data_IF_096017495069
#
_entry.id   IF_096017495069
#
_cell.length_a   1.000
_cell.length_b   1.000
_cell.length_c   1.000
_cell.angle_alpha   90.00
_cell.angle_beta   90.00
_cell.angle_gamma   90.00
#
_symmetry.space_group_name_H-M   'P 1'
#
loop_
_entity.id
_entity.type
_entity.pdbx_description
1 polymer ?
#
# COMPACT_ATOMS: atom_id res chain seq x y z
N UNK A 1 90.78 -16.19 -7.79
CA UNK A 1 89.54 -16.58 -7.17
C UNK A 1 88.53 -16.58 -8.64
N UNK A 2 87.91 -17.28 -9.21
CA UNK A 2 86.55 -17.88 -8.95
C UNK A 2 85.94 -17.27 -10.22
N UNK A 3 85.91 -17.27 -11.15
CA UNK A 3 84.90 -18.35 -12.06
C UNK A 3 83.37 -17.97 -12.68
N UNK A 4 83.22 -18.09 -14.14
CA UNK A 4 81.88 -17.58 -14.69
C UNK A 4 80.59 -18.53 -14.16
N UNK A 5 79.89 -17.78 -15.22
CA UNK A 5 78.20 -18.12 -15.45
C UNK A 5 77.83 -19.83 -15.32
N UNK A 6 76.20 -19.72 -15.78
CA UNK A 6 75.26 -18.97 -16.00
C UNK A 6 73.72 -20.01 -15.25
N UNK A 7 72.53 -19.95 -14.98
CA UNK A 7 71.83 -20.42 -15.91
C UNK A 7 70.03 -20.11 -15.34
N UNK A 8 69.40 -19.93 -16.50
CA UNK A 8 67.63 -20.27 -16.34
C UNK A 8 66.99 -18.76 -16.27
N UNK A 9 65.93 -18.97 -16.55
CA UNK A 9 65.41 -19.92 -17.74
C UNK A 9 64.28 -19.27 -18.57
N UNK A 10 64.31 -19.31 -20.10
CA UNK A 10 62.93 -19.17 -21.50
C UNK A 10 61.64 -18.97 -21.00
N UNK A 11 61.05 -18.07 -22.06
CA UNK A 11 59.79 -17.90 -22.88
C UNK A 11 58.71 -17.41 -21.98
N UNK A 12 58.31 -16.65 -22.54
CA UNK A 12 56.66 -17.21 -23.16
C UNK A 12 56.05 -15.50 -23.63
N UNK A 13 56.23 -14.89 -24.99
CA UNK A 13 55.61 -15.40 -25.78
C UNK A 13 54.29 -14.95 -25.81
N UNK A 14 53.22 -13.94 -26.71
CA UNK A 14 51.69 -13.78 -27.07
C UNK A 14 51.07 -12.58 -25.76
N UNK A 15 51.81 -11.45 -26.55
CA UNK A 15 51.11 -10.33 -26.92
C UNK A 15 49.28 -10.81 -27.28
N UNK A 16 48.48 -11.32 -26.53
CA UNK A 16 46.80 -11.08 -26.72
C UNK A 16 46.52 -9.83 -25.93
N UNK A 17 46.16 -8.47 -26.73
CA UNK A 17 45.39 -7.62 -26.07
C UNK A 17 43.72 -8.01 -25.58
N UNK A 18 44.00 -8.38 -24.22
CA UNK A 18 42.31 -8.85 -23.77
C UNK A 18 41.63 -7.53 -23.99
N UNK A 19 40.63 -7.37 -25.07
CA UNK A 19 39.96 -6.67 -25.44
C UNK A 19 38.85 -6.89 -24.19
N UNK A 20 38.43 -6.12 -23.18
CA UNK A 20 37.58 -5.92 -21.95
C UNK A 20 36.11 -5.93 -22.81
N UNK A 21 35.68 -6.56 -23.69
CA UNK A 21 34.20 -6.45 -23.91
C UNK A 21 33.25 -6.74 -23.13
N UNK A 22 32.58 -5.44 -23.28
CA UNK A 22 31.06 -5.14 -23.18
C UNK A 22 30.71 -6.22 -22.25
N UNK A 23 30.64 -6.50 -20.97
CA UNK A 23 29.89 -7.44 -19.99
C UNK A 23 28.97 -6.21 -19.80
N UNK A 24 27.27 -5.82 -19.39
CA UNK A 24 26.41 -4.98 -18.87
C UNK A 24 25.56 -4.39 -20.10
N UNK A 25 25.60 -4.41 -21.75
CA UNK A 25 24.68 -4.28 -22.61
C UNK A 25 23.11 -4.63 -22.48
N UNK A 26 22.85 -5.46 -21.14
CA UNK A 26 21.23 -6.03 -21.16
C UNK A 26 20.52 -6.16 -19.83
N UNK A 27 21.58 -5.39 -19.02
CA UNK A 27 20.18 -4.68 -17.58
C UNK A 27 19.17 -3.88 -18.43
N UNK A 28 18.02 -4.50 -18.42
CA UNK A 28 16.80 -3.73 -18.62
C UNK A 28 16.71 -3.26 -16.65
N UNK A 29 16.82 -1.98 -17.65
CA UNK A 29 16.48 -1.14 -15.93
C UNK A 29 15.01 -1.66 -15.31
N UNK A 30 15.00 -1.54 -14.18
CA UNK A 30 13.65 -2.49 -13.57
C UNK A 30 12.75 -1.40 -13.23
N UNK A 31 12.11 -0.93 -14.35
CA UNK A 31 10.96 0.18 -14.44
C UNK A 31 9.77 -0.34 -14.06
N UNK A 32 9.39 0.00 -12.54
CA UNK A 32 7.95 -0.43 -12.19
C UNK A 32 6.74 -0.77 -13.13
N UNK A 33 6.63 -1.47 -13.63
CA UNK A 33 5.38 -1.61 -14.98
C UNK A 33 3.66 -1.32 -14.30
N UNK A 34 3.91 -0.80 -12.97
CA UNK A 34 2.79 -0.50 -12.55
C UNK A 34 2.93 1.14 -12.66
N UNK A 35 2.22 2.32 -13.38
CA UNK A 35 2.35 3.34 -12.90
C UNK A 35 1.05 3.48 -12.02
N UNK A 36 1.41 4.29 -10.62
CA UNK A 36 0.04 4.85 -10.31
C UNK A 36 -0.64 5.77 -10.66
N UNK A 37 -1.99 5.86 -11.06
CA UNK A 37 -2.68 6.88 -11.37
C UNK A 37 -2.93 8.20 -10.23
N UNK A 38 -1.89 8.91 -10.73
CA UNK A 38 -2.65 10.17 -9.38
C UNK A 38 -3.69 10.76 -9.54
N UNK A 39 -4.40 11.08 -8.63
CA UNK A 39 -6.05 11.70 -8.76
C UNK A 39 -5.58 13.34 -8.69
N UNK A 40 -5.80 14.11 -9.46
CA UNK A 40 -5.48 15.39 -8.97
C UNK A 40 -7.15 16.51 -8.26
N UNK A 41 -7.42 15.47 -8.56
CA UNK A 41 -8.86 15.91 -7.74
C UNK A 41 -9.16 15.51 -6.01
N UNK A 42 -7.85 15.23 -5.80
CA UNK A 42 -8.21 14.62 -4.66
C UNK A 42 -8.30 15.35 -3.12
N UNK A 43 -7.70 16.73 -3.71
CA UNK A 43 -7.49 17.99 -2.15
C UNK A 43 -9.26 18.03 -2.15
N UNK A 44 -9.67 18.43 -3.20
CA UNK A 44 -11.14 19.05 -3.34
C UNK A 44 -12.10 17.75 -2.76
N UNK A 45 -11.38 17.13 -3.54
CA UNK A 45 -12.83 15.31 -2.72
C UNK A 45 -12.85 15.38 -1.46
N UNK A 46 -11.40 16.03 -0.55
CA UNK A 46 -11.01 15.79 0.61
C UNK A 46 -11.86 17.27 1.07
N UNK A 47 -11.62 18.09 1.04
CA UNK A 47 -12.56 19.47 1.27
C UNK A 47 -13.96 18.77 1.46
N UNK A 48 -14.75 18.61 0.71
CA UNK A 48 -15.98 17.99 0.32
C UNK A 48 -16.37 16.81 1.25
N UNK A 49 -15.66 15.71 1.37
CA UNK A 49 -15.83 15.13 2.48
C UNK A 49 -15.38 15.56 4.04
N UNK A 50 -14.67 16.07 4.22
CA UNK A 50 -14.63 17.04 5.52
C UNK A 50 -16.13 18.06 5.77
N UNK A 51 -16.62 18.51 4.63
CA UNK A 51 -18.04 18.93 5.03
C UNK A 51 -19.21 17.79 4.96
N UNK A 52 -18.76 16.67 4.66
CA UNK A 52 -19.93 15.90 4.78
C UNK A 52 -19.59 15.10 6.04
N UNK A 53 -18.75 14.95 6.08
CA UNK A 53 -18.52 14.19 7.67
C UNK A 53 -18.95 15.06 8.86
N UNK A 54 -18.89 16.40 9.00
CA UNK A 54 -19.21 17.88 9.41
C UNK A 54 -20.84 17.22 9.53
N UNK A 55 -21.37 17.70 8.39
CA UNK A 55 -22.61 17.66 8.33
C UNK A 55 -23.25 16.31 9.50
N UNK A 56 -22.78 15.16 9.24
CA UNK A 56 -23.11 13.86 9.39
C UNK A 56 -23.82 14.33 11.57
N UNK A 57 -22.47 14.83 12.15
CA UNK A 57 -22.50 15.26 13.28
C UNK A 57 -22.08 14.35 14.46
N UNK A 58 -21.60 13.11 13.89
CA UNK A 58 -20.70 12.50 14.72
C UNK A 58 -19.77 12.06 15.63
N UNK A 59 -18.94 12.90 14.92
CA UNK A 59 -17.58 13.00 14.98
C UNK A 59 -17.27 14.68 15.90
N UNK A 60 -17.01 14.72 16.54
CA UNK A 60 -16.65 16.36 16.77
C UNK A 60 -15.71 17.19 16.31
N UNK A 61 -16.14 18.59 15.43
CA UNK A 61 -15.90 19.45 14.88
C UNK A 61 -14.64 19.46 14.53
N UNK A 62 -13.65 19.65 16.25
CA UNK A 62 -12.82 19.77 15.89
C UNK A 62 -10.98 18.56 15.72
N UNK A 63 -11.75 17.35 15.64
CA UNK A 63 -11.27 16.40 15.27
C UNK A 63 -11.36 15.59 13.73
N UNK A 64 -12.75 16.15 13.14
CA UNK A 64 -12.79 15.66 11.74
C UNK A 64 -11.88 16.02 11.02
N UNK A 65 -11.10 17.15 10.80
CA UNK A 65 -9.92 17.53 10.45
C UNK A 65 -8.97 16.70 10.18
N UNK A 66 -8.28 16.28 11.43
CA UNK A 66 -7.61 15.20 11.65
C UNK A 66 -7.82 13.82 11.05
N UNK A 67 -9.16 13.59 11.52
CA UNK A 67 -9.55 12.00 11.15
C UNK A 67 -9.66 12.01 9.55
N UNK A 68 -10.08 13.02 8.74
CA UNK A 68 -9.54 12.81 7.51
C UNK A 68 -8.43 13.32 7.43
N UNK A 69 -7.78 14.23 7.63
CA UNK A 69 -6.51 13.64 6.96
C UNK A 69 -5.54 12.40 7.54
N UNK A 70 -6.16 11.74 8.25
CA UNK A 70 -5.57 10.71 8.86
C UNK A 70 -5.97 9.42 7.68
N UNK A 71 -7.34 9.66 7.20
CA UNK A 71 -7.62 8.61 6.42
C UNK A 71 -7.22 8.60 4.82
N UNK A 72 -6.84 9.78 3.99
CA UNK A 72 -6.38 10.02 3.46
C UNK A 72 -5.04 9.76 2.79
N UNK A 73 -3.80 10.08 3.95
CA UNK A 73 -2.53 10.33 4.26
C UNK A 73 -2.23 9.43 5.20
N UNK A 74 -2.78 8.50 6.03
CA UNK A 74 -2.09 7.78 7.36
C UNK A 74 -2.42 6.17 6.80
N UNK A 75 -3.77 6.10 6.47
CA UNK A 75 -4.26 4.53 6.31
C UNK A 75 -3.42 3.96 4.72
N UNK A 76 -3.00 4.87 3.43
CA UNK A 76 -1.91 4.16 2.86
C UNK A 76 -2.78 3.87 1.30
N UNK A 77 -4.23 4.50 1.78
CA UNK A 77 -5.31 4.16 0.57
C UNK A 77 -4.85 4.62 -0.54
N UNK A 78 -4.70 3.90 -1.99
CA UNK A 78 -4.41 4.27 -3.24
C UNK A 78 -5.18 5.37 -4.10
N UNK A 79 -4.83 5.78 -4.76
CA UNK A 79 -5.43 6.99 -5.43
C UNK A 79 -6.58 6.57 -6.03
N UNK A 80 -6.54 5.26 -6.62
CA UNK A 80 -7.25 4.61 -7.97
C UNK A 80 -9.31 4.11 -6.73
N UNK A 81 -8.92 4.10 -5.73
CA UNK A 81 -10.02 3.90 -5.17
C UNK A 81 -10.58 5.73 -4.68
N UNK A 82 -9.95 6.41 -4.48
CA UNK A 82 -10.76 8.07 -4.60
C UNK A 82 -11.19 8.15 -5.58
N UNK A 83 -10.64 7.97 -6.88
CA UNK A 83 -11.35 7.77 -8.05
C UNK A 83 -12.56 7.20 -8.35
N UNK A 84 -12.81 6.15 -7.52
CA UNK A 84 -14.24 4.82 -8.24
C UNK A 84 -15.02 5.46 -6.76
N UNK A 85 -14.71 5.44 -5.94
CA UNK A 85 -15.39 5.67 -4.62
C UNK A 85 -16.14 7.07 -4.50
N UNK A 86 -17.57 7.47 -4.22
CA UNK A 86 -18.16 8.44 -4.26
C UNK A 86 -17.75 9.11 -2.64
N UNK A 87 -17.93 10.75 -2.76
CA UNK A 87 -17.42 11.21 -1.55
C UNK A 87 -18.39 11.29 -0.17
N UNK A 88 -19.81 10.43 -0.34
CA UNK A 88 -20.49 9.99 0.19
C UNK A 88 -20.46 9.05 1.46
N UNK A 89 -20.08 7.77 0.52
CA UNK A 89 -19.12 6.76 0.91
C UNK A 89 -17.94 6.75 1.70
N UNK A 90 -16.73 7.21 1.08
CA UNK A 90 -15.77 7.26 1.98
C UNK A 90 -16.32 8.60 3.20
N UNK A 91 -17.21 9.28 3.07
CA UNK A 91 -17.38 9.99 4.58
C UNK A 91 -18.22 8.97 5.81
N UNK A 92 -18.79 7.48 5.18
CA UNK A 92 -19.32 6.57 5.89
C UNK A 92 -18.08 5.65 6.38
N UNK A 93 -17.11 5.08 5.36
CA UNK A 93 -16.01 4.80 5.47
C UNK A 93 -15.18 5.42 7.26
N UNK A 94 -14.67 6.95 6.76
CA UNK A 94 -14.16 7.04 8.16
C UNK A 94 -15.19 7.07 9.44
N UNK A 95 -15.95 7.68 9.50
CA UNK A 95 -17.29 7.36 10.31
C UNK A 95 -17.12 5.98 11.12
N UNK A 96 -17.45 4.78 10.33
CA UNK A 96 -17.00 3.48 10.68
C UNK A 96 -15.82 3.58 11.66
N UNK A 97 -14.49 3.85 10.52
CA UNK A 97 -13.68 3.89 11.44
C UNK A 97 -13.19 4.45 12.48
N UNK A 98 -13.96 5.57 12.42
CA UNK A 98 -13.97 6.15 14.16
C UNK A 98 -14.45 5.59 15.31
N UNK A 99 -15.89 5.24 15.17
CA UNK A 99 -16.50 4.50 15.83
C UNK A 99 -15.80 2.98 16.19
N UNK A 100 -14.79 2.37 15.45
CA UNK A 100 -14.60 1.06 15.99
C UNK A 100 -13.05 1.79 16.68
N UNK A 101 -12.41 2.92 16.59
CA UNK A 101 -11.45 3.29 17.35
C UNK A 101 -12.16 3.57 18.65
N UNK A 102 -13.27 4.47 18.94
CA UNK A 102 -14.03 4.35 20.03
C UNK A 102 -14.20 3.36 20.96
N UNK A 103 -14.58 2.27 19.97
CA UNK A 103 -15.36 1.20 20.68
C UNK A 103 -13.58 0.34 21.19
N UNK A 104 -12.56 -0.16 20.40
CA UNK A 104 -11.69 -0.53 20.84
C UNK A 104 -11.05 0.22 21.86
N UNK A 105 -11.04 1.51 22.24
CA UNK A 105 -10.73 2.58 23.31
C UNK A 105 -11.78 2.15 24.55
N UNK A 106 -12.84 1.74 24.35
CA UNK A 106 -13.96 1.10 25.58
C UNK A 106 -13.55 -0.21 25.99
N UNK A 107 -12.92 -1.18 25.11
CA UNK A 107 -12.59 -2.41 25.34
C UNK A 107 -10.99 -2.96 25.94
N UNK A 108 -10.86 -1.46 26.23
CA UNK A 108 -8.88 -1.31 26.80
C UNK A 108 -8.32 -2.18 25.90
N UNK A 109 -8.47 -2.81 24.94
CA UNK A 109 -7.81 -3.58 23.66
C UNK A 109 -7.56 -2.37 22.57
N UNK A 110 -6.61 -1.55 22.60
CA UNK A 110 -6.15 -0.88 21.55
C UNK A 110 -5.31 -1.55 20.55
N UNK A 111 -5.01 -2.38 20.47
CA UNK A 111 -4.16 -3.11 19.35
C UNK A 111 -5.20 -3.79 18.57
N UNK A 112 -6.73 -4.16 19.46
CA UNK A 112 -7.66 -4.64 18.21
C UNK A 112 -8.74 -3.55 17.76
N UNK A 113 -8.02 -3.40 16.43
CA UNK A 113 -9.35 -2.28 15.47
C UNK A 113 -10.06 -3.50 15.12
N UNK A 114 -11.14 -3.89 15.30
CA UNK A 114 -11.96 -4.45 14.68
C UNK A 114 -12.79 -3.19 13.84
N UNK A 115 -13.20 -3.40 12.77
CA UNK A 115 -14.10 -2.63 11.97
C UNK A 115 -14.79 -4.23 10.76
N UNK A 116 -16.32 -3.62 11.51
CA UNK A 116 -17.13 -4.64 10.45
C UNK A 116 -18.03 -3.30 9.85
N UNK A 117 -18.10 -3.39 8.38
CA UNK A 117 -18.85 -2.01 8.15
C UNK A 117 -19.58 -3.00 6.88
N UNK A 118 -20.65 -3.07 6.70
CA UNK A 118 -22.24 -3.60 6.01
C UNK A 118 -22.87 -2.85 5.70
N UNK A 119 -22.27 -2.19 3.99
CA UNK A 119 -23.48 -1.31 3.27
C UNK A 119 -24.02 -1.74 2.06
N UNK A 120 -25.16 -1.80 2.08
CA UNK A 120 -25.72 -2.21 1.09
C UNK A 120 -26.52 -1.64 0.16
N UNK A 121 -26.45 -1.03 -0.46
CA UNK A 121 -26.84 -0.01 -1.60
C UNK A 121 -28.50 0.14 -1.68
N UNK A 122 -29.19 0.78 -1.48
CA UNK A 122 -30.62 0.96 -1.26
C UNK A 122 -31.45 0.18 -3.14
N UNK A 123 -30.46 0.70 -3.67
CA UNK A 123 -30.62 0.30 -5.29
C UNK A 123 -30.32 -1.00 -5.51
N UNK A 124 -29.63 -1.72 -4.36
CA UNK A 124 -29.16 -3.21 -4.70
C UNK A 124 -28.46 -3.83 -5.73
N UNK A 125 -27.24 -2.26 -6.02
CA UNK A 125 -26.41 -2.38 -7.46
C UNK A 125 -25.10 -2.57 -6.58
N UNK A 126 -24.82 -2.42 -5.05
CA UNK A 126 -23.66 -2.72 -4.56
C UNK A 126 -23.70 -3.23 -3.32
N UNK A 127 -22.71 -3.81 -2.93
CA UNK A 127 -22.96 -3.80 -1.25
C UNK A 127 -21.32 -3.88 -0.88
N UNK A 128 -20.74 -2.90 0.31
CA UNK A 128 -19.23 -2.93 0.81
C UNK A 128 -19.36 -3.85 1.85
N UNK A 129 -18.67 -4.40 1.85
CA UNK A 129 -18.21 -5.47 3.29
C UNK A 129 -16.79 -5.01 3.92
N UNK A 130 -16.74 -4.51 4.82
CA UNK A 130 -15.05 -4.47 5.24
C UNK A 130 -15.01 -5.26 6.73
N UNK A 131 -14.34 -5.99 7.17
CA UNK A 131 -14.46 -7.13 7.77
C UNK A 131 -12.38 -6.53 8.00
N UNK A 132 -12.24 -6.95 9.20
CA UNK A 132 -10.72 -6.98 10.17
C UNK A 132 -10.38 -8.41 10.60
N UNK A 133 -9.43 -8.87 9.58
CA UNK A 133 -8.68 -10.06 9.55
C UNK A 133 -7.55 -10.09 11.04
N UNK A 134 -7.52 -11.19 11.14
CA UNK A 134 -6.19 -10.90 12.19
C UNK A 134 -4.98 -11.80 10.86
N UNK A 135 -3.80 -11.49 11.25
CA UNK A 135 -2.88 -11.04 10.24
C UNK A 135 -1.91 -12.38 10.43
N UNK A 136 -1.59 -13.12 9.54
CA UNK A 136 -1.52 -14.69 9.46
C UNK A 136 -2.50 -15.84 9.66
N UNK A 137 -3.72 -15.60 9.96
CA UNK A 137 -4.52 -16.44 10.37
C UNK A 137 -5.20 -16.06 9.03
N UNK A 138 -6.03 -17.47 8.47
CA UNK A 138 -6.93 -17.32 7.65
C UNK A 138 -7.61 -17.86 7.94
N UNK A 139 -9.10 -16.84 7.94
CA UNK A 139 -10.35 -17.10 8.83
C UNK A 139 -11.26 -18.08 7.95
N UNK A 140 -11.60 -19.36 8.42
CA UNK A 140 -12.19 -20.33 7.81
C UNK A 140 -13.61 -20.59 8.20
N UNK A 141 -14.64 -18.87 7.76
CA UNK A 141 -15.93 -18.76 8.55
C UNK A 141 -16.02 -17.33 8.00
N UNK A 142 -17.45 -17.06 7.10
CA UNK A 142 -17.36 -15.68 6.64
C UNK A 142 -17.00 -15.51 4.98
N UNK A 143 -17.55 -14.44 4.47
CA UNK A 143 -16.99 -13.80 2.94
C UNK A 143 -15.70 -13.91 3.23
N UNK A 144 -15.02 -14.98 2.24
CA UNK A 144 -13.65 -14.72 2.19
C UNK A 144 -12.65 -16.16 2.37
N UNK A 145 -13.51 -16.98 3.40
CA UNK A 145 -12.87 -18.14 3.75
C UNK A 145 -12.93 -19.41 3.06
N UNK A 146 -13.41 -18.92 1.80
CA UNK A 146 -13.08 -19.76 0.65
C UNK A 146 -12.20 -19.80 -0.54
N UNK A 147 -11.32 -20.31 -1.35
CA UNK A 147 -10.55 -19.46 -2.08
C UNK A 147 -11.14 -20.69 -3.06
N UNK A 148 -11.56 -20.31 -4.18
CA UNK A 148 -11.76 -20.87 -5.34
C UNK A 148 -11.05 -21.95 -5.98
N UNK A 149 -10.87 -23.16 -6.28
CA UNK A 149 -10.13 -24.28 -6.84
C UNK A 149 -9.84 -23.58 -8.22
N UNK A 150 -8.85 -23.14 -8.76
CA UNK A 150 -8.13 -22.86 -10.13
C UNK A 150 -8.30 -23.94 -10.95
#
# INVERSE_FOLDING_TARGET
MSTPEPTSKVLSAATHLLQTGDAHKGRVENMPGYTTPVFKGKDEQRALVEQAVAGKGFIPRELVKNEVNWFYNGLGIDDTYFQTESREVIADHIMALFGAKILAFTKHDPSSLVIDLERIDEKGNGATFIHSSVPGLTTTEGPGATCEAR
#
